data_IF_242573086030
#
_entry.id   IF_242573086030
#
_cell.length_a   1.000
_cell.length_b   1.000
_cell.length_c   1.000
_cell.angle_alpha   90.00
_cell.angle_beta   90.00
_cell.angle_gamma   90.00
#
_symmetry.space_group_name_H-M   'P 1'
#
loop_
_entity.id
_entity.type
_entity.pdbx_description
1 polymer ?
#
# COMPACT_ATOMS: atom_id res chain seq x y z
N UNK A 1 22.23 11.86 57.58
CA UNK A 1 22.85 12.65 56.48
C UNK A 1 24.04 12.10 55.59
N UNK A 2 25.14 12.53 56.37
CA UNK A 2 26.28 11.71 56.08
C UNK A 2 26.93 11.03 55.47
N UNK A 3 25.95 9.98 56.20
CA UNK A 3 26.06 8.09 55.99
C UNK A 3 25.72 7.59 54.81
N UNK A 4 24.66 8.22 54.91
CA UNK A 4 23.63 7.98 53.24
C UNK A 4 24.44 8.94 51.99
N UNK A 5 25.20 9.79 52.48
CA UNK A 5 25.64 10.65 51.19
C UNK A 5 27.15 9.77 50.74
N UNK A 6 27.91 9.37 51.83
CA UNK A 6 28.77 8.72 51.61
C UNK A 6 28.46 7.53 50.67
N UNK A 7 27.76 6.47 51.22
CA UNK A 7 27.26 5.44 50.98
C UNK A 7 26.84 5.50 49.40
N UNK A 8 26.08 6.58 48.44
CA UNK A 8 26.03 7.09 47.71
C UNK A 8 27.16 7.60 46.89
N UNK A 9 28.34 7.71 47.01
CA UNK A 9 29.51 8.25 46.60
C UNK A 9 29.79 10.07 46.69
N UNK A 10 28.92 10.99 47.53
CA UNK A 10 28.40 12.00 47.20
C UNK A 10 29.11 12.50 48.33
N UNK A 11 30.24 13.67 48.10
CA UNK A 11 31.45 14.26 48.52
C UNK A 11 30.17 15.21 50.09
N UNK A 12 31.12 15.28 51.48
CA UNK A 12 30.43 15.50 52.44
C UNK A 12 30.53 17.25 52.56
N UNK A 13 30.79 17.67 51.26
CA UNK A 13 30.95 19.05 51.91
C UNK A 13 29.86 19.77 51.03
N UNK A 14 29.11 18.91 49.98
CA UNK A 14 28.19 19.16 49.26
C UNK A 14 26.76 19.20 50.33
N UNK A 15 26.70 18.02 51.34
CA UNK A 15 25.99 17.92 52.27
C UNK A 15 26.18 19.56 53.55
N UNK A 16 27.42 19.55 53.86
CA UNK A 16 28.08 20.81 54.87
C UNK A 16 27.19 22.46 53.93
N UNK A 17 27.34 22.44 52.37
CA UNK A 17 26.80 23.35 51.62
C UNK A 17 25.36 23.19 51.60
N UNK A 18 24.60 22.14 51.77
CA UNK A 18 23.35 22.29 52.23
C UNK A 18 22.89 22.72 53.34
N UNK A 19 23.52 22.42 54.33
CA UNK A 19 23.13 22.88 55.65
C UNK A 19 22.93 23.98 55.74
N UNK A 20 24.15 24.66 55.65
CA UNK A 20 24.79 26.39 55.38
C UNK A 20 23.76 26.80 54.54
N UNK A 21 23.54 26.91 53.14
CA UNK A 21 22.32 27.53 52.65
C UNK A 21 20.92 27.23 53.14
N UNK A 22 20.15 26.19 53.81
CA UNK A 22 19.48 26.16 54.57
C UNK A 22 18.80 26.84 55.81
N UNK A 23 20.45 26.94 56.67
CA UNK A 23 20.48 27.10 58.26
C UNK A 23 21.07 28.26 58.22
N UNK A 24 22.17 28.54 57.51
CA UNK A 24 23.35 29.43 57.45
C UNK A 24 22.77 31.15 57.59
N UNK A 25 23.24 32.18 58.83
CA UNK A 25 22.80 33.10 58.80
C UNK A 25 23.47 34.23 57.58
N UNK A 26 24.05 33.44 56.92
CA UNK A 26 24.80 34.09 55.40
C UNK A 26 25.00 32.98 54.20
N UNK A 27 24.30 33.83 53.22
CA UNK A 27 24.61 32.89 51.65
C UNK A 27 25.74 32.59 51.54
N UNK A 28 26.16 31.66 50.82
CA UNK A 28 27.69 31.11 50.25
C UNK A 28 28.44 32.15 49.36
N UNK A 29 29.26 31.97 49.37
CA UNK A 29 29.57 33.27 47.80
C UNK A 29 29.58 32.74 47.08
N UNK A 30 29.11 33.52 45.86
CA UNK A 30 28.57 33.09 44.58
C UNK A 30 29.57 32.07 44.01
N UNK A 31 30.84 32.21 43.72
CA UNK A 31 32.00 31.21 42.82
C UNK A 31 31.52 29.79 43.84
N UNK A 32 31.80 29.87 45.22
CA UNK A 32 31.68 28.49 46.04
C UNK A 32 30.49 27.79 45.40
N UNK A 33 29.40 28.37 45.08
CA UNK A 33 28.12 27.96 44.95
C UNK A 33 28.70 27.30 43.13
N UNK A 34 29.00 28.27 42.56
CA UNK A 34 29.37 27.67 41.08
C UNK A 34 30.14 26.51 40.95
N UNK A 35 31.19 26.09 41.63
CA UNK A 35 31.84 25.55 42.07
C UNK A 35 31.43 24.05 41.71
N UNK A 36 30.06 24.75 43.33
CA UNK A 36 29.53 23.36 43.62
C UNK A 36 28.63 22.67 42.60
N UNK A 37 28.20 23.34 42.17
CA UNK A 37 27.53 23.10 40.90
C UNK A 37 27.62 22.66 39.89
N UNK A 38 28.62 23.15 39.34
CA UNK A 38 29.90 22.26 38.66
C UNK A 38 29.87 20.75 38.68
N UNK A 39 30.54 20.35 39.75
CA UNK A 39 30.92 19.47 40.77
C UNK A 39 29.80 18.77 40.71
N UNK A 40 28.61 19.31 41.42
CA UNK A 40 27.19 18.29 41.58
C UNK A 40 26.82 17.65 40.17
N UNK A 41 26.74 18.58 39.16
CA UNK A 41 26.13 17.80 37.42
C UNK A 41 27.15 16.60 37.20
N UNK A 42 28.90 17.04 37.55
CA UNK A 42 29.78 16.06 36.83
C UNK A 42 29.32 14.38 37.58
N UNK A 43 29.11 15.00 38.73
CA UNK A 43 28.67 14.02 40.11
C UNK A 43 27.44 13.29 38.98
N UNK A 44 25.91 13.93 38.40
CA UNK A 44 25.50 13.62 38.47
C UNK A 44 25.10 12.49 36.90
N UNK A 45 26.63 13.11 36.08
CA UNK A 45 26.74 12.91 34.72
C UNK A 45 27.23 11.72 35.17
N UNK A 46 27.95 11.28 35.67
CA UNK A 46 28.93 9.70 35.86
C UNK A 46 27.73 9.07 36.62
N UNK A 47 27.35 9.60 37.88
CA UNK A 47 26.88 8.42 38.71
C UNK A 47 25.52 8.21 38.09
N UNK A 48 24.87 9.00 37.15
CA UNK A 48 23.48 8.43 36.36
C UNK A 48 23.27 8.69 34.94
N UNK A 49 23.93 9.67 34.42
CA UNK A 49 23.83 9.50 32.75
C UNK A 49 24.35 9.07 32.17
N UNK A 50 25.46 8.71 32.70
CA UNK A 50 26.70 7.62 31.77
C UNK A 50 26.67 6.06 31.98
N UNK A 51 25.63 5.96 33.31
CA UNK A 51 25.46 4.13 33.29
C UNK A 51 24.07 3.88 32.27
N UNK A 52 22.92 5.26 32.39
CA UNK A 52 21.74 4.73 31.62
C UNK A 52 22.14 5.12 30.49
N UNK A 53 22.65 5.86 29.65
CA UNK A 53 23.57 5.91 28.56
C UNK A 53 23.73 4.67 27.81
N UNK A 54 24.47 3.92 28.98
CA UNK A 54 25.23 2.55 28.49
C UNK A 54 24.66 1.50 28.36
N UNK A 55 23.37 1.55 29.40
CA UNK A 55 22.09 0.31 29.58
C UNK A 55 21.36 0.80 28.31
N UNK A 56 21.15 1.67 27.68
CA UNK A 56 20.00 2.03 26.79
C UNK A 56 20.39 1.87 25.62
N UNK A 57 19.54 0.90 25.03
CA UNK A 57 19.45 0.80 23.37
C UNK A 57 19.08 1.51 22.66
N UNK A 58 19.53 1.87 21.87
CA UNK A 58 18.76 2.68 20.72
C UNK A 58 17.17 2.15 20.15
N UNK A 59 16.57 2.74 20.02
CA UNK A 59 14.79 2.36 19.53
C UNK A 59 14.82 2.22 18.43
N UNK A 60 15.28 1.41 17.69
CA UNK A 60 14.73 1.15 16.63
C UNK A 60 13.30 1.55 15.86
N UNK A 61 12.94 2.44 15.75
CA UNK A 61 11.70 3.54 15.57
C UNK A 61 10.81 2.09 14.01
N UNK A 62 11.74 1.67 13.33
CA UNK A 62 11.48 1.04 11.83
C UNK A 62 10.40 -0.43 12.13
N UNK A 63 11.72 -0.97 13.32
CA UNK A 63 10.98 -2.33 14.14
C UNK A 63 9.91 -2.12 15.12
N UNK A 64 9.18 -0.65 15.24
CA UNK A 64 8.16 -0.99 16.43
C UNK A 64 6.84 -0.68 15.60
N UNK A 65 6.53 -2.35 14.72
CA UNK A 65 5.49 -2.30 14.14
C UNK A 65 4.31 -2.92 15.22
N UNK A 66 3.40 -1.58 15.00
CA UNK A 66 2.31 -1.73 16.48
C UNK A 66 1.56 -2.80 16.03
N UNK A 67 1.50 -3.27 17.19
CA UNK A 67 0.75 -4.41 17.34
C UNK A 67 -0.41 -4.31 16.48
N UNK A 68 -1.21 -3.74 16.65
CA UNK A 68 -2.25 -3.23 15.57
C UNK A 68 -2.00 -3.72 14.00
N UNK A 69 -1.23 -2.86 13.75
CA UNK A 69 -0.43 -3.03 12.41
C UNK A 69 -0.07 -4.83 11.78
N UNK A 70 0.58 -5.29 12.65
CA UNK A 70 0.99 -6.55 12.50
C UNK A 70 -0.50 -7.65 12.59
N UNK A 71 -1.26 -7.45 13.40
CA UNK A 71 -2.71 -8.18 14.17
C UNK A 71 -3.20 -7.96 12.50
N UNK A 72 -3.63 -6.73 12.03
CA UNK A 72 -4.43 -6.25 10.70
C UNK A 72 -3.65 -6.95 9.70
N UNK A 73 -2.71 -6.86 9.45
CA UNK A 73 -2.04 -7.80 8.24
C UNK A 73 -2.17 -9.27 8.00
N UNK A 74 -1.90 -9.43 9.47
CA UNK A 74 -2.38 -11.11 9.51
C UNK A 74 -3.44 -11.59 9.47
N UNK A 75 -4.47 -10.97 9.73
CA UNK A 75 -6.12 -10.97 9.66
C UNK A 75 -6.38 -10.73 8.14
N UNK A 76 -5.61 -9.71 7.36
CA UNK A 76 -5.47 -9.96 5.52
C UNK A 76 -4.93 -10.91 5.32
N UNK A 77 -3.87 -10.84 5.61
CA UNK A 77 -3.32 -12.42 4.92
C UNK A 77 -3.80 -13.82 4.76
N UNK A 78 -4.74 -13.93 6.50
CA UNK A 78 -5.55 -15.12 5.84
C UNK A 78 -6.75 -14.89 5.37
N UNK A 79 -7.62 -13.94 5.16
CA UNK A 79 -8.61 -13.38 4.68
C UNK A 79 -8.41 -13.91 2.52
N UNK A 80 -7.26 -13.66 2.37
CA UNK A 80 -6.90 -12.82 0.64
C UNK A 80 -6.30 -14.69 0.49
N UNK A 81 -5.35 -15.33 1.61
CA UNK A 81 -5.30 -16.89 1.40
C UNK A 81 -6.88 -17.65 1.27
N UNK A 82 -7.38 -17.67 2.12
CA UNK A 82 -8.81 -18.24 1.90
C UNK A 82 -9.23 -18.09 0.67
N UNK A 83 -9.48 -16.67 0.17
CA UNK A 83 -10.38 -15.85 -1.32
C UNK A 83 -9.34 -17.35 -2.12
N UNK A 84 -8.34 -17.53 -2.12
CA UNK A 84 -7.30 -17.86 -3.77
C UNK A 84 -7.31 -18.72 -3.66
N UNK A 85 -7.57 -19.85 -2.39
CA UNK A 85 -7.44 -20.89 -2.18
C UNK A 85 -9.39 -21.92 -2.25
N UNK A 86 -10.09 -20.90 -2.38
CA UNK A 86 -11.57 -21.18 -2.36
C UNK A 86 -11.73 -20.78 -3.79
N UNK A 87 -11.01 -20.06 -4.49
CA UNK A 87 -11.34 -19.27 -6.26
C UNK A 87 -10.76 -20.66 -6.93
N UNK A 88 -9.69 -21.14 -6.67
CA UNK A 88 -9.04 -22.04 -7.27
C UNK A 88 -10.43 -23.68 -7.22
N UNK A 89 -10.41 -23.74 -5.80
CA UNK A 89 -11.43 -25.04 -5.69
C UNK A 89 -12.60 -24.80 -6.35
N UNK A 90 -12.98 -23.54 -6.26
CA UNK A 90 -14.58 -22.88 -6.99
C UNK A 90 -14.40 -23.21 -8.58
N UNK A 91 -12.88 -22.93 -9.44
CA UNK A 91 -13.06 -23.05 -10.80
C UNK A 91 -12.58 -24.27 -11.54
N UNK A 92 -11.36 -25.03 -10.52
CA UNK A 92 -11.80 -26.49 -10.70
C UNK A 92 -13.01 -27.25 -9.98
N UNK A 93 -14.10 -26.99 -9.90
CA UNK A 93 -15.04 -27.55 -10.18
C UNK A 93 -15.32 -27.93 -8.45
N UNK A 94 -14.63 -27.87 -7.50
CA UNK A 94 -14.24 -28.40 -5.94
C UNK A 94 -15.46 -27.94 -5.43
N UNK A 95 -16.57 -27.66 -5.46
CA UNK A 95 -17.81 -27.07 -5.43
C UNK A 95 -18.13 -27.30 -3.39
N UNK A 96 -17.67 -28.40 -3.14
CA UNK A 96 -18.28 -28.67 -1.61
C UNK A 96 -16.96 -29.35 -1.14
N UNK A 97 -16.64 -28.98 0.18
CA UNK A 97 -15.47 -29.63 1.62
C UNK A 97 -15.13 -31.20 1.06
N UNK A 98 -15.75 -32.10 0.57
CA UNK A 98 -15.51 -33.29 -0.17
C UNK A 98 -14.65 -33.33 -1.17
N UNK A 99 -14.96 -32.78 -1.75
CA UNK A 99 -14.33 -32.66 -3.46
C UNK A 99 -12.93 -31.94 -3.19
N UNK A 100 -12.64 -30.58 -2.34
CA UNK A 100 -11.45 -30.37 -2.06
C UNK A 100 -10.63 -31.04 -0.98
N UNK A 101 -10.95 -31.59 -0.15
CA UNK A 101 -9.94 -32.71 0.02
C UNK A 101 -9.25 -33.79 -0.50
N UNK A 102 -10.10 -33.95 -2.07
CA UNK A 102 -9.49 -34.56 -3.61
C UNK A 102 -8.92 -34.29 -4.30
N UNK A 103 -8.57 -32.50 -4.43
CA UNK A 103 -8.31 -31.35 -5.03
C UNK A 103 -6.92 -30.91 -4.57
N UNK A 104 -6.83 -30.68 -3.33
CA UNK A 104 -6.09 -30.48 -2.19
C UNK A 104 -4.79 -30.85 -1.49
N UNK A 105 -3.97 -30.69 -1.24
CA UNK A 105 -3.11 -31.41 -0.29
C UNK A 105 -3.37 -31.24 1.37
N UNK A 106 -3.04 -32.07 2.03
CA UNK A 106 -3.68 -32.29 3.33
C UNK A 106 -3.50 -30.82 4.24
N UNK A 107 -2.43 -30.68 4.18
CA UNK A 107 -1.89 -28.69 4.80
C UNK A 107 -2.77 -27.82 4.52
N UNK A 108 -3.38 -27.52 2.90
CA UNK A 108 -4.33 -26.45 2.41
C UNK A 108 -5.76 -26.98 2.71
N UNK A 109 -6.13 -28.11 3.07
CA UNK A 109 -7.13 -28.92 2.88
C UNK A 109 -7.49 -28.39 4.55
N UNK A 110 -6.65 -28.83 5.18
CA UNK A 110 -7.11 -28.45 6.68
C UNK A 110 -6.86 -26.99 7.01
N UNK A 111 -6.64 -25.94 6.17
CA UNK A 111 -6.58 -24.49 6.21
C UNK A 111 -8.03 -24.29 6.32
N UNK A 112 -8.78 -24.37 4.84
CA UNK A 112 -9.83 -23.86 4.21
C UNK A 112 -11.10 -24.77 5.36
N UNK A 113 -10.51 -26.19 5.92
CA UNK A 113 -11.79 -27.27 6.55
C UNK A 113 -11.68 -26.01 8.26
N UNK A 114 -10.64 -25.58 8.49
CA UNK A 114 -10.64 -24.88 9.74
C UNK A 114 -11.65 -23.46 9.80
N UNK A 115 -10.96 -22.84 8.99
CA UNK A 115 -11.62 -22.15 7.96
C UNK A 115 -13.76 -22.12 8.38
N UNK A 116 -14.08 -22.87 7.42
CA UNK A 116 -15.20 -23.43 7.33
C UNK A 116 -15.92 -23.82 8.18
N UNK A 117 -15.25 -24.29 9.47
CA UNK A 117 -15.94 -25.11 10.58
C UNK A 117 -16.21 -23.66 11.99
N UNK A 118 -15.43 -22.90 11.66
CA UNK A 118 -15.52 -21.69 12.53
C UNK A 118 -16.85 -20.75 12.09
N UNK A 119 -17.09 -20.66 10.82
CA UNK A 119 -17.99 -20.18 10.21
C UNK A 119 -19.21 -20.66 9.37
N UNK A 120 -19.04 -22.36 10.06
CA UNK A 120 -20.34 -23.14 9.43
C UNK A 120 -20.77 -23.13 7.84
N UNK A 121 -19.32 -22.67 6.91
CA UNK A 121 -19.82 -22.77 5.44
C UNK A 121 -19.50 -24.05 5.05
N UNK A 122 -20.26 -24.58 3.80
CA UNK A 122 -20.18 -25.81 3.15
C UNK A 122 -19.78 -25.57 2.13
N UNK A 123 -19.71 -24.82 1.02
CA UNK A 123 -19.26 -24.31 -0.50
C UNK A 123 -18.28 -23.76 -0.63
N UNK A 124 -17.69 -23.78 -1.91
CA UNK A 124 -16.64 -22.85 -1.96
C UNK A 124 -17.08 -21.46 -2.49
N UNK A 125 -18.34 -21.21 -2.84
CA UNK A 125 -18.90 -20.14 -3.03
C UNK A 125 -19.34 -19.11 -1.40
N UNK A 126 -19.73 -19.51 -0.92
CA UNK A 126 -19.78 -19.25 0.55
C UNK A 126 -18.50 -19.40 1.18
N UNK A 127 -17.85 -18.94 1.29
CA UNK A 127 -16.19 -19.36 1.40
C UNK A 127 -15.90 -17.66 1.10
N UNK A 128 -15.92 -17.83 -0.25
CA UNK A 128 -14.86 -16.35 -1.11
C UNK A 128 -16.58 -15.11 -0.78
N UNK A 129 -17.89 -15.80 -0.83
CA UNK A 129 -18.92 -14.43 -0.28
C UNK A 129 -18.75 -14.16 1.10
N UNK A 130 -18.11 -15.20 2.10
CA UNK A 130 -17.59 -14.79 3.62
C UNK A 130 -16.44 -13.85 3.83
N UNK A 131 -16.03 -14.51 3.06
CA UNK A 131 -14.12 -13.93 3.03
C UNK A 131 -14.09 -12.27 2.61
N UNK A 132 -14.84 -12.13 1.03
CA UNK A 132 -15.32 -10.32 0.73
C UNK A 132 -16.01 -9.49 1.71
N UNK A 133 -16.87 -10.36 2.87
CA UNK A 133 -18.04 -9.71 3.87
C UNK A 133 -16.74 -9.22 4.97
N UNK A 134 -15.87 -10.14 4.83
CA UNK A 134 -14.73 -9.79 6.21
C UNK A 134 -13.92 -8.88 5.81
N UNK A 135 -13.60 -9.37 4.69
CA UNK A 135 -12.52 -8.02 4.28
C UNK A 135 -13.35 -6.58 4.13
N UNK A 136 -14.52 -6.57 3.68
CA UNK A 136 -15.12 -5.38 4.14
C UNK A 136 -15.33 -4.78 5.12
N UNK A 137 -15.58 -5.90 6.32
CA UNK A 137 -15.81 -4.94 8.04
C UNK A 137 -14.48 -5.05 8.31
N UNK A 138 -12.84 -5.47 8.06
CA UNK A 138 -11.58 -5.32 8.43
C UNK A 138 -11.15 -3.90 8.11
N UNK A 139 -11.83 -3.60 6.66
CA UNK A 139 -11.08 -1.99 6.31
C UNK A 139 -12.44 -1.04 7.07
N UNK A 140 -13.66 -1.59 7.39
CA UNK A 140 -14.31 -0.35 8.29
C UNK A 140 -13.87 -0.09 9.61
N UNK A 141 -13.27 -1.05 9.91
CA UNK A 141 -12.69 -1.10 11.98
C UNK A 141 -11.38 -0.89 11.89
N UNK A 142 -10.74 0.28 10.25
CA UNK A 142 -9.54 0.45 10.35
C UNK A 142 -9.04 1.90 9.84
N UNK A 143 -10.72 2.51 9.21
CA UNK A 143 -10.28 3.39 8.18
C UNK A 143 -9.95 4.89 8.44
N UNK A 144 -10.02 5.07 9.86
CA UNK A 144 -9.58 6.51 10.54
C UNK A 144 -7.97 6.27 11.21
N UNK A 145 -7.60 5.28 11.50
CA UNK A 145 -6.23 4.78 12.61
C UNK A 145 -5.18 4.36 12.24
N UNK A 146 -5.19 3.70 10.37
CA UNK A 146 -3.80 3.18 10.10
C UNK A 146 -4.17 4.17 8.70
N UNK A 147 -2.61 4.50 8.71
CA UNK A 147 -2.13 5.23 7.54
C UNK A 147 -1.75 4.26 6.30
N UNK A 148 -1.27 2.62 6.73
CA UNK A 148 -1.06 1.88 5.83
C UNK A 148 -1.77 0.73 5.33
N UNK A 149 -2.95 1.40 5.45
CA UNK A 149 -4.26 0.22 5.52
C UNK A 149 -4.10 0.25 3.56
N UNK A 150 -4.13 1.03 2.78
CA UNK A 150 -4.15 0.47 1.47
C UNK A 150 -2.95 -0.55 0.69
N UNK A 151 -1.56 0.10 1.29
CA UNK A 151 -0.48 -0.65 1.20
C UNK A 151 -0.14 -2.01 1.13
N UNK A 152 -1.40 -2.43 2.48
CA UNK A 152 -1.42 -3.78 3.10
C UNK A 152 -1.89 -4.74 2.30
N UNK A 153 -3.31 -4.12 1.92
CA UNK A 153 -4.32 -4.29 0.99
C UNK A 153 -4.20 -4.73 -0.70
N UNK A 154 -3.30 -4.17 -1.17
CA UNK A 154 -2.54 -4.67 -2.82
C UNK A 154 -1.70 -5.00 -2.46
N UNK A 155 -0.09 -5.25 -1.32
CA UNK A 155 0.61 -5.88 -1.60
C UNK A 155 -0.68 -7.87 -0.97
N UNK A 156 -1.47 -7.99 -0.28
CA UNK A 156 -2.43 -8.77 0.17
C UNK A 156 -3.27 -9.89 -1.42
N UNK A 157 -3.20 -8.20 -2.33
CA UNK A 157 -4.27 -8.61 -3.61
C UNK A 157 -2.81 -9.59 -4.47
N UNK A 158 -1.54 -8.59 -4.77
CA UNK A 158 -0.88 -8.81 -5.39
C UNK A 158 0.10 -10.62 -4.83
N UNK A 159 -0.18 -11.23 -3.61
CA UNK A 159 0.16 -12.31 -3.13
C UNK A 159 -0.79 -12.95 -3.49
N UNK A 160 -1.90 -12.74 -3.71
CA UNK A 160 -2.79 -14.25 -4.68
C UNK A 160 -2.25 -14.31 -5.74
N UNK A 161 -1.43 -16.06 -6.04
CA UNK A 161 -1.06 -16.72 -7.28
C UNK A 161 -2.11 -17.26 -7.71
N UNK A 162 -3.27 -17.58 -7.62
CA UNK A 162 -4.66 -18.32 -8.57
C UNK A 162 -5.34 -17.30 -9.06
N UNK A 163 -5.30 -16.26 -8.26
CA UNK A 163 -6.23 -14.77 -8.87
C UNK A 163 -5.24 -14.35 -9.98
N UNK A 164 -4.05 -14.22 -10.09
CA UNK A 164 -3.17 -13.46 -10.80
C UNK A 164 -3.06 -14.90 -12.11
N UNK A 165 -3.28 -15.94 -11.96
CA UNK A 165 -2.89 -16.98 -12.96
C UNK A 165 -4.69 -17.44 -13.40
N UNK A 166 -5.66 -17.33 -12.61
CA UNK A 166 -7.13 -17.10 -13.08
C UNK A 166 -7.61 -17.15 -14.38
N UNK A 167 -7.60 -16.17 -14.93
CA UNK A 167 -7.90 -15.62 -16.48
C UNK A 167 -6.93 -16.61 -17.35
N UNK A 168 -5.67 -16.81 -17.17
CA UNK A 168 -4.69 -17.68 -17.86
C UNK A 168 -5.41 -19.09 -18.17
N UNK A 169 -5.25 -19.69 -17.14
CA UNK A 169 -5.64 -20.74 -16.93
C UNK A 169 -6.87 -21.41 -17.30
N UNK A 170 -8.13 -20.55 -17.00
CA UNK A 170 -9.42 -20.73 -17.74
C UNK A 170 -10.13 -20.23 -18.64
N UNK A 171 -9.45 -19.52 -19.45
CA UNK A 171 -9.58 -19.01 -20.99
C UNK A 171 -11.05 -19.23 -21.68
N UNK A 172 -11.26 -20.99 -21.67
CA UNK A 172 -12.24 -21.00 -22.08
C UNK A 172 -13.76 -21.27 -21.36
N UNK A 173 -13.39 -20.91 -20.21
CA UNK A 173 -14.48 -20.53 -19.01
C UNK A 173 -14.46 -19.40 -18.19
N UNK A 174 -14.19 -18.09 -19.06
CA UNK A 174 -14.06 -16.85 -18.69
C UNK A 174 -14.97 -16.77 -18.29
N UNK A 175 -16.32 -16.59 -18.55
CA UNK A 175 -17.29 -16.21 -17.85
C UNK A 175 -17.21 -16.81 -16.09
N UNK A 176 -16.85 -18.02 -15.70
CA UNK A 176 -17.17 -18.43 -14.41
C UNK A 176 -15.73 -17.83 -13.72
N UNK A 177 -14.64 -17.35 -14.56
CA UNK A 177 -13.53 -16.39 -13.66
C UNK A 177 -14.12 -15.10 -13.13
N UNK A 178 -15.13 -14.59 -13.74
CA UNK A 178 -15.67 -13.24 -14.00
C UNK A 178 -16.64 -13.41 -12.56
N UNK A 179 -17.68 -14.39 -13.07
CA UNK A 179 -18.88 -14.77 -12.11
C UNK A 179 -17.92 -14.93 -10.38
N UNK A 180 -16.99 -15.61 -9.98
CA UNK A 180 -16.23 -16.31 -9.13
C UNK A 180 -15.21 -14.65 -8.83
N UNK A 181 -15.03 -13.97 -9.31
CA UNK A 181 -13.86 -12.32 -8.81
C UNK A 181 -15.14 -11.45 -8.81
N UNK A 182 -16.14 -11.58 -9.81
CA UNK A 182 -16.96 -9.99 -9.05
C UNK A 182 -17.03 -9.36 -7.70
N UNK A 183 -17.27 -10.19 -6.51
CA UNK A 183 -17.44 -10.13 -5.66
C UNK A 183 -16.24 -9.07 -4.69
N UNK A 184 -15.35 -9.43 -5.43
CA UNK A 184 -13.84 -9.28 -4.56
C UNK A 184 -13.69 -7.67 -5.38
N UNK A 185 -14.44 -7.17 -6.66
CA UNK A 185 -13.87 -5.92 -7.42
C UNK A 185 -14.72 -4.97 -7.34
N UNK A 186 -16.32 -5.66 -6.88
CA UNK A 186 -17.50 -4.85 -6.16
C UNK A 186 -16.67 -3.92 -4.78
N UNK A 187 -16.37 -5.00 -3.93
CA UNK A 187 -15.70 -4.59 -2.62
C UNK A 187 -14.47 -3.87 -2.61
N UNK A 188 -13.30 -3.51 -3.54
CA UNK A 188 -12.55 -2.42 -4.20
C UNK A 188 -13.22 -1.91 -4.46
N UNK A 189 -14.30 -1.33 -5.48
CA UNK A 189 -14.75 -0.22 -6.07
C UNK A 189 -15.56 0.30 -4.62
N UNK A 190 -16.30 0.01 -3.93
CA UNK A 190 -16.91 0.52 -3.01
C UNK A 190 -16.00 1.07 -2.03
N UNK A 191 -14.85 0.52 -1.60
CA UNK A 191 -13.76 0.97 -1.05
C UNK A 191 -12.78 1.71 -1.40
N UNK A 192 -12.67 2.41 -3.15
CA UNK A 192 -12.37 3.60 -3.66
C UNK A 192 -10.67 3.31 -3.63
N UNK A 193 -10.56 1.97 -3.86
CA UNK A 193 -9.01 0.81 -4.15
C UNK A 193 -8.98 0.55 -5.92
N UNK A 194 -9.68 0.69 -6.84
CA UNK A 194 -9.83 0.34 -7.61
C UNK A 194 -8.73 0.91 -8.80
N UNK A 195 -8.83 2.23 -8.73
CA UNK A 195 -7.77 2.92 -9.34
C UNK A 195 -6.07 2.71 -8.79
N UNK A 196 -6.14 1.95 -7.63
CA UNK A 196 -4.68 1.94 -6.63
C UNK A 196 -4.69 0.37 -7.49
N UNK A 197 -5.99 -0.38 -7.39
CA UNK A 197 -5.37 -2.13 -7.87
C UNK A 197 -4.53 -1.95 -9.13
N UNK A 198 -5.94 -0.87 -9.87
CA UNK A 198 -5.14 -1.04 -11.63
C UNK A 198 -3.62 -0.29 -12.06
N UNK A 199 -3.62 0.51 -11.08
CA UNK A 199 -2.11 0.88 -11.30
C UNK A 199 -0.89 0.19 -10.98
N UNK A 200 -1.08 -1.14 -9.67
CA UNK A 200 -0.33 -1.62 -9.16
C UNK A 200 -0.53 -3.19 -10.33
N UNK A 201 -1.40 -3.77 -10.77
CA UNK A 201 -1.19 -4.39 -11.93
C UNK A 201 -0.25 -3.80 -13.38
N UNK A 202 -0.67 -2.48 -13.64
CA UNK A 202 -0.02 -1.78 -14.58
C UNK A 202 1.36 -1.98 -13.76
N UNK A 203 2.27 -1.64 -12.87
CA UNK A 203 3.10 -1.64 -12.69
C UNK A 203 3.88 -2.54 -12.50
N UNK A 204 3.07 -4.32 -12.07
CA UNK A 204 3.55 -5.50 -12.12
C UNK A 204 3.87 -5.80 -13.26
N UNK A 205 2.84 -5.54 -14.86
CA UNK A 205 3.42 -6.02 -16.13
C UNK A 205 4.75 -5.13 -16.73
N UNK A 206 5.16 -4.06 -15.83
CA UNK A 206 6.51 -3.23 -16.12
C UNK A 206 7.11 -3.63 -15.90
N UNK A 207 7.07 -4.74 -14.08
CA UNK A 207 8.16 -5.56 -13.42
C UNK A 207 9.04 -6.10 -14.54
N UNK A 208 10.07 -6.50 -14.69
CA UNK A 208 11.19 -7.24 -15.18
C UNK A 208 11.87 -8.50 -14.10
N UNK A 209 11.97 -8.21 -13.12
CA UNK A 209 11.90 -9.19 -12.20
C UNK A 209 10.68 -9.88 -11.39
N UNK A 210 9.51 -9.73 -11.90
CA UNK A 210 8.63 -10.55 -11.64
C UNK A 210 8.23 -11.32 -12.84
N UNK A 211 8.01 -12.83 -12.86
CA UNK A 211 7.67 -14.11 -12.92
C UNK A 211 6.81 -13.82 -14.12
N UNK A 212 6.47 -14.38 -15.12
CA UNK A 212 5.82 -14.47 -16.47
C UNK A 212 4.31 -14.51 -16.52
N UNK A 213 4.34 -15.62 -15.72
CA UNK A 213 2.49 -15.95 -15.52
C UNK A 213 2.21 -14.85 -14.48
N UNK A 214 2.56 -14.00 -13.41
CA UNK A 214 2.37 -13.04 -12.46
C UNK A 214 2.16 -11.90 -13.61
N UNK A 215 3.51 -11.59 -14.48
CA UNK A 215 3.04 -10.62 -15.64
C UNK A 215 1.77 -10.65 -16.90
N UNK A 216 1.56 -11.54 -16.95
CA UNK A 216 0.61 -11.81 -18.20
C UNK A 216 -0.83 -12.21 -17.07
N UNK A 217 -1.02 -12.37 -15.58
CA UNK A 217 -1.96 -12.42 -15.11
C UNK A 217 -2.67 -10.84 -14.48
N UNK A 218 -1.67 -9.82 -14.86
CA UNK A 218 -1.85 -8.53 -14.05
C UNK A 218 -2.18 -7.82 -15.50
N UNK A 219 -1.59 -8.16 -16.61
CA UNK A 219 -2.42 -7.78 -17.89
C UNK A 219 -3.97 -8.16 -18.38
N UNK A 220 -3.75 -9.42 -17.97
CA UNK A 220 -5.24 -9.93 -18.18
C UNK A 220 -5.79 -9.35 -16.99
N UNK A 221 -6.04 -8.68 -16.00
CA UNK A 221 -6.72 -8.18 -14.85
C UNK A 221 -6.95 -6.77 -15.32
N UNK A 222 -5.82 -6.12 -15.68
CA UNK A 222 -5.66 -4.86 -15.90
C UNK A 222 -6.65 -4.82 -16.91
N UNK A 223 -6.70 -5.70 -18.41
CA UNK A 223 -7.14 -5.33 -19.33
C UNK A 223 -9.01 -5.39 -19.20
N UNK A 224 -9.45 -6.26 -18.19
CA UNK A 224 -10.60 -6.61 -18.15
C UNK A 224 -11.28 -5.27 -16.80
N UNK A 225 -10.72 -4.64 -16.32
CA UNK A 225 -10.30 -3.59 -15.56
C UNK A 225 -10.92 -2.13 -16.49
N UNK A 226 -9.94 -2.35 -17.50
CA UNK A 226 -10.03 -1.26 -18.57
C UNK A 226 -11.11 -1.12 -19.47
N UNK A 227 -12.05 -2.23 -19.80
CA UNK A 227 -13.57 -2.75 -20.37
C UNK A 227 -14.13 -2.65 -19.06
N UNK A 228 -14.04 -2.25 -17.66
CA UNK A 228 -15.30 -2.08 -17.16
C UNK A 228 -15.11 -0.20 -17.31
N UNK A 229 -14.07 0.22 -17.17
CA UNK A 229 -13.70 1.58 -17.17
C UNK A 229 -14.25 2.43 -18.38
N UNK A 230 -14.41 1.94 -20.14
CA UNK A 230 -14.61 1.76 -20.94
C UNK A 230 -16.59 2.39 -21.02
N UNK A 231 -16.93 0.54 -20.26
CA UNK A 231 -18.54 0.41 -20.28
C UNK A 231 -18.62 1.56 -19.44
N UNK A 232 -18.31 2.12 -18.37
CA UNK A 232 -19.08 2.81 -17.35
C UNK A 232 -18.88 4.41 -18.17
N UNK A 233 -17.34 4.50 -18.58
CA UNK A 233 -17.45 5.86 -19.65
C UNK A 233 -18.49 6.27 -20.92
N UNK A 234 -19.05 4.94 -21.77
CA UNK A 234 -20.25 5.00 -22.28
C UNK A 234 -21.19 4.92 -21.83
N UNK A 235 -21.58 4.81 -20.57
CA UNK A 235 -22.69 4.92 -19.75
C UNK A 235 -23.22 5.81 -19.22
N UNK A 236 -21.92 6.88 -18.86
CA UNK A 236 -22.34 8.24 -18.08
C UNK A 236 -22.31 9.23 -19.87
N UNK A 237 -21.86 9.02 -20.67
CA UNK A 237 -21.98 9.44 -21.84
C UNK A 237 -23.77 9.60 -22.39
N UNK A 238 -23.94 8.20 -22.52
CA UNK A 238 -25.27 8.27 -22.95
C UNK A 238 -26.72 8.91 -22.02
N UNK A 239 -25.86 8.61 -20.89
CA UNK A 239 -26.79 8.60 -19.67
C UNK A 239 -27.15 10.61 -19.97
N UNK A 240 -25.69 11.19 -19.89
CA UNK A 240 -25.97 12.60 -20.22
C UNK A 240 -26.64 13.45 -21.30
N UNK A 241 -26.39 12.13 -22.29
CA UNK A 241 -27.51 12.93 -23.77
C UNK A 241 -28.27 13.21 -23.47
N UNK A 242 -29.17 11.37 -22.61
CA UNK A 242 -30.16 11.55 -22.52
C UNK A 242 -30.80 12.68 -21.37
N UNK A 243 -30.08 13.27 -20.50
CA UNK A 243 -30.61 14.04 -19.49
C UNK A 243 -30.71 15.26 -20.28
N UNK A 244 -29.78 15.38 -21.20
CA UNK A 244 -29.61 17.42 -21.88
C UNK A 244 -30.73 17.08 -22.75
N UNK A 245 -31.21 16.09 -22.75
CA UNK A 245 -32.46 15.67 -23.53
C UNK A 245 -33.82 16.06 -22.99
N UNK A 246 -34.17 15.69 -21.77
CA UNK A 246 -35.13 15.46 -21.01
C UNK A 246 -34.82 15.50 -18.82
N UNK A 247 -34.25 16.83 -19.15
CA UNK A 247 -34.40 17.34 -17.63
C UNK A 247 -35.31 16.83 -16.42
N UNK A 248 -36.17 16.39 -16.53
CA UNK A 248 -37.03 15.53 -16.07
C UNK A 248 -36.70 13.87 -15.45
N UNK A 249 -35.59 13.83 -15.64
CA UNK A 249 -35.14 12.76 -15.51
C UNK A 249 -34.34 12.60 -14.32
N UNK A 250 -34.77 11.53 -13.67
CA UNK A 250 -33.64 11.59 -12.02
C UNK A 250 -32.20 10.88 -12.19
N UNK A 251 -31.39 11.63 -11.55
CA UNK A 251 -30.13 11.14 -11.41
C UNK A 251 -29.70 9.87 -11.04
N UNK A 252 -29.14 9.42 -12.11
CA UNK A 252 -28.44 7.64 -11.55
C UNK A 252 -27.43 7.89 -11.27
N UNK A 253 -27.41 7.06 -9.81
CA UNK A 253 -26.13 6.52 -8.80
C UNK A 253 -25.26 5.09 -9.31
N UNK A 254 -24.56 5.58 -10.22
CA UNK A 254 -23.60 4.17 -10.38
C UNK A 254 -22.43 3.40 -9.61
N UNK A 255 -22.81 4.23 -8.40
CA UNK A 255 -22.25 3.29 -7.22
C UNK A 255 -23.42 1.95 -6.92
N UNK A 256 -24.40 1.64 -7.21
CA UNK A 256 -25.46 0.57 -7.01
C UNK A 256 -24.73 -0.11 -8.06
N UNK A 257 -23.98 -0.37 -8.96
CA UNK A 257 -23.35 -0.92 -9.95
C UNK A 257 -22.56 -2.07 -8.80
N UNK A 258 -22.49 -1.43 -7.51
CA UNK A 258 -21.17 -2.39 -6.37
C UNK A 258 -22.47 -3.43 -5.64
N UNK A 259 -23.58 -3.53 -6.17
CA UNK A 259 -24.18 -4.06 -5.47
C UNK A 259 -25.14 -5.61 -6.10
N UNK A 260 -25.40 -6.47 -5.09
CA UNK A 260 -25.73 -7.52 -5.82
C UNK A 260 -27.01 -7.48 -6.83
N UNK A 261 -27.50 -6.66 -6.37
CA UNK A 261 -29.08 -6.56 -6.80
C UNK A 261 -28.97 -5.20 -7.80
N UNK A 262 -28.70 -5.57 -9.24
CA UNK A 262 -28.06 -3.91 -10.17
C UNK A 262 -29.90 -3.66 -10.86
N UNK A 263 -30.61 -2.62 -10.19
CA UNK A 263 -31.70 -1.89 -11.20
C UNK A 263 -31.90 -2.02 -12.10
N UNK A 264 -33.40 -1.69 -12.19
CA UNK A 264 -33.99 -1.98 -13.99
C UNK A 264 -33.28 -0.71 -14.78
N UNK A 265 -33.15 0.16 -14.65
CA UNK A 265 -32.22 1.54 -15.03
C UNK A 265 -31.02 1.23 -15.46
N UNK A 266 -30.87 0.74 -14.21
CA UNK A 266 -28.78 0.20 -14.66
C UNK A 266 -28.77 -0.75 -15.62
N UNK A 267 -29.93 -1.78 -15.51
CA UNK A 267 -29.79 -2.66 -16.62
C UNK A 267 -29.79 -2.62 -18.00
N UNK A 268 -30.89 -1.79 -18.30
CA UNK A 268 -30.85 -1.01 -19.18
C UNK A 268 -29.83 -0.38 -19.82
N UNK A 269 -29.25 0.52 -19.00
CA UNK A 269 -27.65 1.43 -19.60
C UNK A 269 -26.84 0.39 -19.85
N UNK A 270 -26.65 -0.91 -18.91
CA UNK A 270 -25.46 -1.97 -19.07
C UNK A 270 -25.70 -2.42 -20.54
N UNK A 271 -26.70 -2.86 -21.05
CA UNK A 271 -27.16 -3.04 -22.06
C UNK A 271 -27.30 -2.72 -23.24
N UNK A 272 -27.30 -1.46 -23.29
CA UNK A 272 -26.88 -0.36 -24.09
C UNK A 272 -25.13 0.30 -24.48
N UNK A 273 -24.56 -0.54 -23.38
CA UNK A 273 -23.16 -0.18 -23.55
C UNK A 273 -22.70 -1.08 -24.31
N UNK A 274 -22.92 -2.05 -24.73
CA UNK A 274 -22.78 -3.00 -25.83
C UNK A 274 -21.76 -4.16 -25.32
N UNK A 275 -21.63 -3.96 -24.06
CA UNK A 275 -20.62 -4.66 -23.20
C UNK A 275 -21.64 -6.55 -23.39
N UNK A 276 -20.70 -7.87 -23.01
CA UNK A 276 -21.08 -8.55 -22.80
C UNK A 276 -20.47 -8.86 -21.34
N UNK A 277 -21.76 -8.95 -20.38
CA UNK A 277 -21.95 -9.18 -19.00
C UNK A 277 -21.47 -10.19 -18.79
N UNK A 278 -21.39 -11.39 -19.18
CA UNK A 278 -20.77 -12.77 -18.66
C UNK A 278 -19.21 -12.65 -18.60
N UNK A 279 -18.65 -11.67 -19.68
CA UNK A 279 -17.00 -11.43 -19.85
C UNK A 279 -16.56 -10.28 -19.30
N UNK A 280 -17.33 -9.35 -19.12
CA UNK A 280 -16.78 -8.17 -18.08
C UNK A 280 -16.77 -8.01 -16.99
N UNK A 281 -15.94 -7.85 -16.01
CA UNK A 281 -16.42 -7.05 -14.82
C UNK A 281 -17.17 -5.54 -14.56
N UNK A 282 -18.57 -6.16 -13.73
CA UNK A 282 -19.36 -5.10 -13.33
C UNK A 282 -19.45 -4.38 -11.83
N UNK A 283 -18.63 -3.55 -11.56
CA UNK A 283 -18.09 -2.32 -10.95
C UNK A 283 -18.97 -1.11 -11.08
N UNK A 284 -19.11 -0.53 -10.10
CA UNK A 284 -19.70 1.00 -9.95
C UNK A 284 -18.51 1.81 -9.38
N UNK A 285 -18.73 3.47 -9.57
CA UNK A 285 -17.93 4.34 -8.75
C UNK A 285 -18.17 4.11 -7.05
N UNK A 286 -17.37 4.72 -6.58
CA UNK A 286 -17.31 4.64 -4.75
C UNK A 286 -18.04 6.19 -4.79
N UNK A 287 -19.05 5.73 -3.91
CA UNK A 287 -19.42 6.82 -3.20
C UNK A 287 -18.73 8.13 -2.92
N UNK A 288 -17.68 7.45 -1.71
CA UNK A 288 -17.29 8.68 -1.38
C UNK A 288 -15.99 9.19 -2.24
N UNK A 289 -15.85 8.94 -3.22
CA UNK A 289 -15.04 9.61 -4.76
C UNK A 289 -15.60 9.41 -6.12
N UNK A 290 -16.93 10.03 -6.43
CA UNK A 290 -17.26 9.91 -7.70
C UNK A 290 -16.32 10.99 -8.91
N UNK A 291 -15.24 9.39 -9.08
CA UNK A 291 -14.52 10.22 -10.12
C UNK A 291 -14.50 9.48 -11.84
N UNK A 292 -14.98 10.27 -11.97
CA UNK A 292 -14.62 9.32 -14.32
C UNK A 292 -13.36 8.89 -14.26
N UNK A 293 -12.76 7.60 -13.99
CA UNK A 293 -11.95 6.94 -14.24
C UNK A 293 -11.56 7.63 -16.13
N UNK A 294 -10.80 8.34 -15.65
CA UNK A 294 -10.06 9.36 -16.94
C UNK A 294 -8.54 9.36 -16.42
N UNK A 295 -8.00 8.92 -17.57
CA UNK A 295 -6.16 8.79 -17.11
C UNK A 295 -5.94 10.21 -18.25
N UNK A 296 -4.69 11.23 -17.28
CA UNK A 296 -4.19 12.09 -18.10
C UNK A 296 -3.17 11.56 -19.03
N UNK A 297 -2.59 12.33 -20.19
CA UNK A 297 -1.66 11.70 -21.05
C UNK A 297 -0.56 11.31 -20.37
N UNK A 298 -0.11 12.61 -19.13
CA UNK A 298 1.60 12.21 -18.42
C UNK A 298 1.17 10.89 -17.92
N UNK A 299 0.26 9.92 -17.76
CA UNK A 299 0.59 8.88 -17.18
C UNK A 299 0.26 7.49 -18.32
N UNK A 300 0.17 7.94 -19.37
CA UNK A 300 0.26 7.35 -20.81
C UNK A 300 1.91 7.47 -21.13
N UNK A 301 2.12 8.74 -20.82
CA UNK A 301 4.00 9.21 -21.33
C UNK A 301 5.05 8.02 -20.29
N UNK A 302 4.30 8.52 -18.97
CA UNK A 302 5.52 7.70 -17.98
C UNK A 302 5.32 6.35 -18.36
N UNK A 303 4.41 5.42 -19.05
CA UNK A 303 4.56 3.93 -19.50
C UNK A 303 5.43 3.81 -21.19
N UNK A 304 5.41 4.51 -21.52
CA UNK A 304 6.35 4.10 -22.69
C UNK A 304 7.60 4.30 -23.05
N UNK A 305 8.61 3.99 -21.75
CA UNK A 305 9.63 3.82 -21.27
C UNK A 305 9.99 2.56 -21.16
N UNK A 306 8.75 1.79 -19.83
CA UNK A 306 9.09 0.82 -19.45
C UNK A 306 8.13 -0.86 -20.44
N UNK A 307 7.51 0.04 -21.51
CA UNK A 307 6.75 -0.81 -22.29
C UNK A 307 6.98 -1.86 -22.79
N UNK A 308 6.11 -2.97 -22.71
CA UNK A 308 6.84 -4.37 -22.98
C UNK A 308 5.46 -4.97 -23.42
N UNK A 309 5.64 -6.68 -23.68
CA UNK A 309 4.91 -7.62 -24.71
C UNK A 309 3.57 -7.37 -23.32
N UNK A 310 3.73 -7.29 -21.89
CA UNK A 310 2.67 -7.57 -20.94
C UNK A 310 1.51 -6.09 -21.17
N UNK A 311 2.46 -4.97 -21.13
CA UNK A 311 1.98 -3.75 -20.64
C UNK A 311 1.15 -3.44 -21.80
N UNK A 312 1.57 -3.96 -22.90
CA UNK A 312 1.17 -3.58 -24.09
C UNK A 312 -0.67 -3.40 -24.80
N UNK A 313 -1.27 -4.57 -24.62
CA UNK A 313 -2.35 -4.90 -23.88
C UNK A 313 -3.33 -3.32 -23.40
N UNK A 314 -2.64 -3.20 -21.97
CA UNK A 314 -3.67 -2.39 -21.32
C UNK A 314 -3.04 -0.90 -21.80
N UNK A 315 -1.96 -0.34 -22.49
CA UNK A 315 -1.81 0.86 -22.74
C UNK A 315 -2.57 1.10 -23.91
N UNK A 316 -2.49 0.16 -24.67
CA UNK A 316 -3.96 0.29 -26.10
C UNK A 316 -5.04 0.48 -25.43
N UNK A 317 -5.86 -0.55 -24.49
CA UNK A 317 -6.79 -0.34 -24.02
C UNK A 317 -7.14 0.99 -23.44
N UNK A 318 -6.12 2.05 -22.46
CA UNK A 318 -6.47 3.07 -22.15
C UNK A 318 -6.48 4.39 -23.26
N UNK A 319 -5.92 3.95 -24.58
CA UNK A 319 -6.32 5.21 -25.08
C UNK A 319 -7.52 5.59 -25.68
N UNK A 320 -8.43 5.16 -26.01
CA UNK A 320 -10.35 5.61 -25.51
C UNK A 320 -10.45 6.41 -24.49
N UNK A 321 -9.43 5.95 -23.05
CA UNK A 321 -9.87 7.20 -21.98
C UNK A 321 -8.82 7.65 -21.57
N UNK A 322 -8.01 8.07 -22.40
CA UNK A 322 -7.24 9.56 -22.13
C UNK A 322 -7.86 10.71 -22.31
N UNK A 323 -7.92 11.91 -21.48
CA UNK A 323 -7.86 12.94 -21.92
C UNK A 323 -6.93 14.09 -21.40
N UNK A 324 -7.20 15.27 -22.55
CA UNK A 324 -7.82 15.55 -23.85
C UNK A 324 -7.91 14.28 -24.71
N UNK A 325 -8.66 13.82 -25.54
CA UNK A 325 -8.67 13.03 -25.97
C UNK A 325 -8.02 12.88 -27.58
N UNK A 326 -6.70 12.14 -27.61
CA UNK A 326 -5.57 12.31 -28.46
C UNK A 326 -6.37 12.32 -30.16
N UNK A 327 -5.55 12.71 -31.02
CA UNK A 327 -6.22 12.70 -32.18
C UNK A 327 -5.81 11.47 -33.06
N UNK A 328 -6.75 11.19 -33.84
CA UNK A 328 -6.40 10.39 -34.68
C UNK A 328 -4.77 9.96 -35.09
N UNK A 329 -3.94 11.02 -35.83
CA UNK A 329 -2.71 10.21 -36.51
C UNK A 329 -2.07 9.86 -34.76
N UNK A 330 -2.03 10.45 -33.71
CA UNK A 330 -1.38 10.20 -32.58
C UNK A 330 -1.64 8.65 -32.23
N UNK A 331 -2.98 8.46 -32.34
CA UNK A 331 -3.63 7.47 -32.18
C UNK A 331 -2.81 5.66 -32.68
N UNK A 332 -2.43 6.52 -34.07
CA UNK A 332 -2.15 5.84 -35.22
C UNK A 332 -0.44 5.70 -34.63
N UNK A 333 0.11 6.79 -34.49
CA UNK A 333 1.49 6.47 -34.01
C UNK A 333 1.54 5.74 -33.03
N UNK A 334 1.14 5.73 -31.70
CA UNK A 334 1.13 5.63 -30.27
C UNK A 334 0.99 4.28 -30.50
N UNK A 335 -0.30 3.44 -31.29
CA UNK A 335 -0.38 1.89 -31.58
C UNK A 335 0.69 1.45 -32.24
N UNK A 336 1.27 2.33 -33.52
CA UNK A 336 2.44 1.78 -34.22
C UNK A 336 3.33 1.05 -33.48
N UNK A 337 4.05 2.45 -32.53
CA UNK A 337 5.26 2.49 -31.39
C UNK A 337 4.59 0.75 -30.32
N UNK A 338 3.63 0.71 -30.12
CA UNK A 338 3.32 -0.35 -29.40
C UNK A 338 3.63 -1.99 -29.96
N UNK A 339 2.82 -1.61 -31.48
CA UNK A 339 2.88 -2.46 -32.20
C UNK A 339 4.47 -3.41 -33.08
N UNK A 340 5.29 -2.21 -33.08
CA UNK A 340 6.66 -2.28 -33.13
C UNK A 340 7.43 -3.57 -31.79
N UNK A 341 7.39 -2.66 -30.77
CA UNK A 341 7.89 -2.98 -29.80
C UNK A 341 7.43 -4.41 -29.15
N UNK A 342 6.25 -4.93 -29.78
CA UNK A 342 5.57 -6.25 -29.43
C UNK A 342 6.06 -7.22 -30.83
N UNK A 343 6.62 -6.48 -31.66
CA UNK A 343 7.67 -7.44 -32.81
C UNK A 343 8.82 -7.43 -32.46
N UNK A 344 9.75 -6.45 -32.28
CA UNK A 344 11.32 -6.54 -32.00
C UNK A 344 11.43 -7.59 -30.73
N UNK A 345 10.54 -8.01 -30.31
CA UNK A 345 11.36 -9.08 -29.26
C UNK A 345 10.73 -10.33 -29.63
N UNK A 346 10.35 -10.78 -30.43
CA UNK A 346 10.17 -12.04 -31.52
C UNK A 346 11.57 -12.61 -32.34
N UNK A 347 12.27 -11.64 -32.25
CA UNK A 347 13.48 -11.61 -32.80
C UNK A 347 14.95 -11.55 -31.59
N UNK A 348 15.05 -12.93 -30.56
CA UNK A 348 16.33 -12.86 -30.13
C UNK A 348 17.64 -11.97 -30.45
N UNK A 349 18.25 -11.03 -30.72
CA UNK A 349 19.67 -10.78 -30.58
C UNK A 349 19.86 -10.39 -28.90
N UNK A 350 20.44 -11.37 -28.41
CA UNK A 350 21.43 -11.17 -27.78
C UNK A 350 22.50 -10.17 -27.80
N UNK A 351 22.21 -9.20 -27.37
CA UNK A 351 23.05 -7.83 -27.51
C UNK A 351 23.50 -7.48 -25.44
N UNK A 352 24.83 -8.22 -25.91
CA UNK A 352 25.73 -7.94 -24.59
C UNK A 352 26.26 -6.49 -24.61
N UNK A 353 25.84 -5.70 -23.58
CA UNK A 353 26.66 -4.27 -23.46
C UNK A 353 27.41 -4.00 -21.98
N UNK A 354 28.26 -3.90 -22.16
CA UNK A 354 29.15 -3.81 -20.94
C UNK A 354 28.80 -2.77 -19.68
N UNK A 355 28.91 -3.18 -18.63
CA UNK A 355 28.80 -2.17 -17.35
C UNK A 355 30.05 -0.78 -18.05
N UNK A 356 29.37 0.48 -18.04
CA UNK A 356 29.86 1.87 -17.45
C UNK A 356 29.17 2.65 -16.32
N UNK A 357 29.70 2.56 -15.20
CA UNK A 357 29.26 3.17 -13.88
C UNK A 357 29.43 4.80 -14.70
N UNK A 358 28.71 5.46 -14.24
CA UNK A 358 29.01 6.80 -13.79
C UNK A 358 27.94 7.65 -12.30
N UNK A 359 29.26 8.00 -11.91
CA UNK A 359 29.10 8.38 -10.46
C UNK A 359 28.14 10.09 -11.03
N UNK A 360 27.66 10.67 -10.43
CA UNK A 360 26.92 11.50 -10.64
C UNK A 360 27.20 11.81 -8.93
N UNK A 361 27.41 13.26 -8.64
CA UNK A 361 28.07 14.06 -7.46
C UNK A 361 27.37 14.56 -7.19
N UNK A 362 26.90 15.01 -5.67
CA UNK A 362 26.19 15.65 -5.13
C UNK A 362 26.96 16.89 -5.02
N UNK A 363 26.46 18.08 -5.47
CA UNK A 363 26.72 19.69 -5.01
C UNK A 363 26.09 19.49 -3.38
N UNK A 364 27.01 19.69 -2.51
CA UNK A 364 26.90 20.31 -1.44
C UNK A 364 26.58 22.48 -1.81
N UNK A 365 25.92 22.92 -1.00
CA UNK A 365 26.20 24.09 -0.21
C UNK A 365 26.43 24.57 0.88
N UNK A 366 27.78 25.48 1.48
CA UNK A 366 28.44 24.97 2.35
C UNK A 366 27.81 26.63 3.03
N UNK A 367 27.22 26.66 3.80
CA UNK A 367 26.74 27.69 4.77
C UNK A 367 27.78 27.64 5.85
N UNK A 368 28.60 28.09 6.42
CA UNK A 368 29.65 28.50 7.45
C UNK A 368 28.89 28.74 8.48
N UNK A 369 28.45 28.30 9.78
CA UNK A 369 27.95 28.58 11.17
C UNK A 369 29.02 29.38 11.90
N UNK A 370 28.90 30.43 12.34
CA UNK A 370 29.85 30.85 13.52
C UNK A 370 29.56 30.45 14.52
N UNK A 371 30.81 30.68 15.54
CA UNK A 371 31.04 29.40 16.76
C UNK A 371 29.87 29.91 17.64
N UNK A 372 29.11 29.37 18.26
CA UNK A 372 27.86 29.74 19.09
C UNK A 372 28.56 29.15 20.73
N UNK A 373 29.35 30.10 21.36
CA UNK A 373 29.82 29.88 22.36
C UNK A 373 28.87 30.68 23.77
N UNK A 374 28.38 29.52 24.38
CA UNK A 374 27.30 30.04 25.41
C UNK A 374 28.25 30.16 26.86
N UNK A 375 29.25 31.30 27.09
CA UNK A 375 30.17 30.91 28.41
C UNK A 375 30.60 29.68 28.91
N UNK A 376 30.46 28.86 30.07
CA UNK A 376 31.43 27.95 30.10
C UNK A 376 30.88 26.81 29.11
N UNK A 377 30.00 26.52 28.35
CA UNK A 377 29.27 25.84 27.34
C UNK A 377 29.75 25.84 25.32
N UNK A 378 30.00 24.95 24.91
CA UNK A 378 30.13 24.70 23.80
C UNK A 378 29.08 23.46 23.46
N UNK A 379 28.08 23.81 22.67
CA UNK A 379 27.32 23.17 22.25
C UNK A 379 28.67 22.05 20.79
N UNK A 380 28.43 20.63 20.61
CA UNK A 380 29.19 20.24 20.25
C UNK A 380 28.36 20.56 18.34
N UNK A 381 28.39 20.97 17.41
CA UNK A 381 27.87 21.26 15.86
C UNK A 381 28.29 19.88 15.68
N UNK A 382 27.38 19.28 16.06
CA UNK A 382 27.36 17.49 14.57
C UNK A 382 26.27 16.46 14.47
N UNK A 383 24.91 17.05 15.11
CA UNK A 383 23.51 16.42 15.25
C UNK A 383 22.10 17.22 14.67
N UNK A 384 22.09 16.41 13.83
CA UNK A 384 20.40 16.58 12.86
C UNK A 384 19.36 16.07 13.84
N UNK A 385 19.24 17.26 14.53
CA UNK A 385 17.65 16.97 15.57
C UNK A 385 16.61 16.84 14.95
N UNK A 386 16.14 17.40 14.09
CA UNK A 386 15.17 17.13 12.65
C UNK A 386 14.78 15.75 13.00
N UNK A 387 15.54 14.91 13.04
CA UNK A 387 15.21 13.38 12.61
C UNK A 387 15.34 12.49 13.95
N UNK A 388 15.56 12.95 15.13
CA UNK A 388 15.06 11.78 15.86
C UNK A 388 13.93 12.13 16.97
N UNK A 389 13.91 10.49 17.40
CA UNK A 389 12.69 10.57 18.09
C UNK A 389 12.66 11.43 19.58
N UNK A 390 11.85 11.87 20.22
CA UNK A 390 12.34 12.48 21.72
C UNK A 390 13.17 11.03 22.25
N UNK A 391 14.47 11.22 22.78
CA UNK A 391 14.88 10.84 23.50
C UNK A 391 16.04 9.74 22.89
N UNK A 392 16.27 10.04 21.57
CA UNK A 392 17.62 9.16 20.53
C UNK A 392 18.56 10.68 20.56
N UNK A 393 19.95 10.52 20.51
CA UNK A 393 20.94 11.00 20.34
C UNK A 393 20.88 10.45 18.48
N UNK A 394 21.50 11.80 18.07
CA UNK A 394 21.70 11.36 16.39
C UNK A 394 23.23 10.94 16.13
N UNK A 395 22.72 10.03 15.51
CA UNK A 395 23.96 8.70 15.34
C UNK A 395 24.80 9.60 14.22
N UNK A 396 25.76 9.86 14.59
CA UNK A 396 27.10 10.24 13.32
C UNK A 396 27.29 9.38 12.31
N UNK A 397 27.09 9.13 10.87
CA UNK A 397 27.33 8.32 10.17
C UNK A 397 28.45 8.15 9.90
N UNK A 398 29.52 6.94 10.35
CA UNK A 398 30.28 6.98 10.08
C UNK A 398 30.25 5.78 8.54
#
# INVERSE_FOLDING_TARGET
MYTTARQLGLQSFIVDLRHLCAHGQELPPTVVLRHTAAHCLEWLRNFYWLPQCESMSNLDAPKLQRKDKAKFQNELEILFEMFDLALECQLKGAQKLKSVSKLKPSAEFNKIRVYCSSRKLKTTREIMDTVVTELGTAVKRQTSSMKDLLDIYMTGILKMNYLLGAGLSHSEDEDLVIEATQGLFRLLAMQGYIENLFVAFVQLTENSNADDERRRGASYWATKMLQTFGMLSRMKRMYKEELDMNSKLKPVDFSTLNKSKISKTMRALLIHSGVDLALTLVFGECPKKPRSWVFEREFLMNRLDPLNIHSAPVLKGLLPLVVPPLTDEQLEDFSKQCNLKLQDTNGEQKIIVDKQSTDITKNGSQHKPEDDVFGIWSIEKEKNWSMCALGVLPTTLN
#
